data_IF_200935505101
#
_entry.id   IF_200935505101
#
_cell.length_a   1.000
_cell.length_b   1.000
_cell.length_c   1.000
_cell.angle_alpha   90.00
_cell.angle_beta   90.00
_cell.angle_gamma   90.00
#
_symmetry.space_group_name_H-M   'P 1'
#
loop_
_entity.id
_entity.type
_entity.pdbx_description
1 polymer ?
#
# COMPACT_ATOMS: atom_id res chain seq x y z
N UNK A 1 3.63 -0.48 -13.99
CA UNK A 1 3.20 0.36 -12.98
C UNK A 1 1.95 0.45 -12.40
N UNK A 2 1.42 -0.26 -11.53
CA UNK A 2 0.15 0.61 -11.14
C UNK A 2 0.11 1.90 -9.46
N UNK A 3 -0.44 2.61 -10.15
CA UNK A 3 -0.31 3.77 -8.60
C UNK A 3 -1.44 3.65 -8.52
N UNK A 4 -1.49 3.01 -7.29
CA UNK A 4 -2.99 2.70 -6.88
C UNK A 4 -3.89 3.90 -6.33
N UNK A 5 -2.91 5.33 -5.91
CA UNK A 5 -3.87 6.30 -5.46
C UNK A 5 -4.01 7.52 -6.68
N UNK A 6 -3.67 7.15 -7.89
CA UNK A 6 -4.00 7.87 -8.95
C UNK A 6 -5.43 6.70 -9.21
N UNK A 7 -5.01 6.00 -9.43
CA UNK A 7 -6.40 4.83 -9.84
C UNK A 7 -7.81 5.05 -8.97
N UNK A 8 -7.41 5.30 -7.43
CA UNK A 8 -8.37 5.19 -6.52
C UNK A 8 -9.18 6.77 -6.80
N UNK A 9 -8.28 7.98 -7.09
CA UNK A 9 -8.86 8.67 -7.11
C UNK A 9 -9.50 9.26 -8.67
N UNK A 10 -8.66 8.51 -10.18
CA UNK A 10 -9.03 9.29 -11.18
C UNK A 10 -10.09 7.91 -12.17
N UNK A 11 -9.95 7.09 -11.52
CA UNK A 11 -11.21 5.92 -11.84
C UNK A 11 -11.16 4.91 -11.19
N UNK A 12 -11.93 5.46 -10.09
CA UNK A 12 -12.38 4.47 -8.80
C UNK A 12 -13.40 2.88 -9.40
N UNK A 13 -13.80 3.13 -10.37
CA UNK A 13 -14.62 1.83 -11.05
C UNK A 13 -13.03 0.99 -10.81
N UNK A 14 -12.55 1.09 -12.03
CA UNK A 14 -11.26 -0.01 -12.39
C UNK A 14 -10.58 -0.14 -10.91
N UNK A 15 -10.31 0.55 -9.82
CA UNK A 15 -9.79 0.44 -8.52
C UNK A 15 -10.30 -0.58 -8.19
N UNK A 16 -11.77 -0.84 -7.66
CA UNK A 16 -12.91 -1.11 -7.02
C UNK A 16 -12.76 -3.01 -7.50
N UNK A 17 -12.11 -3.33 -8.83
CA UNK A 17 -12.41 -4.32 -10.03
C UNK A 17 -10.91 -4.97 -8.93
N UNK A 18 -9.78 -4.81 -8.64
CA UNK A 18 -8.54 -4.89 -8.07
C UNK A 18 -9.32 -5.53 -6.69
N UNK A 19 -10.20 -5.22 -5.86
CA UNK A 19 -10.57 -5.74 -4.92
C UNK A 19 -10.79 -7.53 -5.00
N UNK A 20 -9.87 -8.38 -3.87
CA UNK A 20 -9.53 -9.53 -4.44
C UNK A 20 -8.37 -9.94 -4.94
N UNK A 21 -7.43 -9.28 -5.55
CA UNK A 21 -6.78 -9.43 -6.70
C UNK A 21 -5.58 -9.43 -6.13
N UNK A 22 -4.23 -9.45 -7.08
CA UNK A 22 -3.09 -10.00 -6.50
C UNK A 22 -2.58 -8.56 -7.10
N UNK A 23 -1.78 -7.54 -5.95
CA UNK A 23 -1.25 -5.96 -6.67
C UNK A 23 -0.21 -5.83 -6.82
N UNK A 24 0.72 -5.62 -6.68
CA UNK A 24 2.31 -5.18 -6.74
C UNK A 24 2.40 -3.35 -6.99
N UNK A 25 2.79 -3.22 -5.49
CA UNK A 25 2.85 -2.05 -5.26
C UNK A 25 3.95 -1.06 -4.83
N UNK A 26 4.55 0.09 -5.37
CA UNK A 26 5.83 0.42 -4.95
C UNK A 26 5.51 1.70 -4.32
N UNK A 27 6.09 1.85 -3.24
CA UNK A 27 5.76 3.04 -2.47
C UNK A 27 7.26 3.10 -1.36
N UNK A 28 6.91 4.30 -0.80
CA UNK A 28 7.92 4.20 0.30
C UNK A 28 7.46 4.03 1.63
N UNK A 29 8.60 3.31 2.51
CA UNK A 29 8.16 2.80 3.41
C UNK A 29 8.09 4.00 4.68
N UNK A 30 6.57 4.00 5.19
CA UNK A 30 6.30 4.50 6.41
C UNK A 30 6.60 4.14 7.49
N UNK A 31 6.25 2.65 7.41
CA UNK A 31 6.22 2.12 9.07
C UNK A 31 6.47 0.63 8.99
N UNK A 32 7.64 0.38 9.73
CA UNK A 32 7.66 -1.77 9.52
C UNK A 32 7.41 -2.02 11.25
N UNK A 33 6.50 -3.08 11.06
CA UNK A 33 5.87 -3.80 12.78
C UNK A 33 6.30 -5.36 12.34
N UNK A 34 7.61 -5.74 12.82
CA UNK A 34 7.86 -7.38 12.38
C UNK A 34 6.68 -8.20 13.65
N UNK A 35 6.83 -7.14 14.45
CA UNK A 35 5.97 -7.95 15.83
C UNK A 35 5.06 -8.29 15.27
N UNK A 36 3.86 -7.45 14.64
CA UNK A 36 2.57 -7.45 14.08
C UNK A 36 2.17 -7.54 12.43
N UNK A 37 3.58 -7.88 11.88
CA UNK A 37 3.77 -8.44 10.48
C UNK A 37 2.72 -7.14 9.65
N UNK A 38 3.30 -5.83 9.94
CA UNK A 38 2.45 -4.82 8.94
C UNK A 38 3.40 -4.10 9.07
N UNK A 39 3.08 -4.05 7.28
CA UNK A 39 4.31 -2.78 6.66
C UNK A 39 3.22 -1.74 6.10
N UNK A 40 3.83 -0.02 5.90
CA UNK A 40 2.93 0.72 5.57
C UNK A 40 3.84 1.50 4.43
N UNK A 41 3.13 1.89 3.62
CA UNK A 41 3.80 2.17 2.29
C UNK A 41 2.76 3.70 2.28
N UNK A 42 3.82 4.59 2.18
CA UNK A 42 3.30 6.10 1.89
C UNK A 42 3.73 6.79 0.46
N UNK A 43 2.43 7.15 -0.03
CA UNK A 43 2.17 8.73 -1.72
C UNK A 43 1.99 9.72 -0.96
N UNK A 44 2.99 10.50 -0.97
CA UNK A 44 2.63 11.92 -1.02
C UNK A 44 2.39 12.52 -2.96
N UNK A 45 1.41 13.46 -2.56
CA UNK A 45 1.10 13.90 -3.57
C UNK A 45 2.08 15.40 -3.60
N UNK A 46 2.54 15.91 -4.39
CA UNK A 46 3.45 17.29 -3.83
C UNK A 46 2.60 18.22 -3.93
N UNK A 47 1.24 18.11 -4.94
CA UNK A 47 0.56 19.69 -4.83
C UNK A 47 -0.55 19.38 -4.11
N UNK A 48 -0.66 18.04 -3.26
CA UNK A 48 -2.05 18.14 -2.61
C UNK A 48 -1.57 17.75 -0.97
N UNK A 49 -2.33 18.48 -0.79
CA UNK A 49 -2.47 17.69 1.37
C UNK A 49 -2.78 16.29 1.41
N UNK A 50 -3.32 15.66 0.17
CA UNK A 50 -3.80 14.00 0.40
C UNK A 50 -2.66 13.30 0.48
N UNK A 51 -2.61 12.56 1.44
CA UNK A 51 -2.05 11.27 1.73
C UNK A 51 -2.57 9.97 0.85
N UNK A 52 -1.71 8.95 0.76
CA UNK A 52 -2.30 7.53 0.20
C UNK A 52 -1.50 6.82 0.99
N UNK A 53 -1.85 6.10 1.97
CA UNK A 53 -1.19 5.13 2.74
C UNK A 53 -1.87 3.75 2.57
N UNK A 54 -0.82 2.60 2.38
CA UNK A 54 -1.37 1.17 1.83
C UNK A 54 -0.60 0.93 3.30
N UNK A 55 -1.57 -0.18 3.42
CA UNK A 55 -1.06 -1.22 4.71
C UNK A 55 -1.27 -2.35 4.74
N UNK A 56 0.38 -3.34 4.68
CA UNK A 56 -0.03 -4.61 4.05
C UNK A 56 0.38 -5.17 5.64
N UNK A 57 -0.70 -6.38 5.53
CA UNK A 57 -0.49 -7.57 6.62
C UNK A 57 0.08 -8.39 5.79
N UNK A 58 1.43 -8.65 6.17
CA UNK A 58 2.70 -9.36 5.43
C UNK A 58 2.47 -10.53 5.89
N UNK A 59 2.59 -11.57 5.05
CA UNK A 59 3.02 -12.91 4.89
C UNK A 59 3.45 -13.41 6.11
N UNK A 60 3.57 -14.65 6.62
CA UNK A 60 4.46 -15.20 7.85
C UNK A 60 5.57 -14.95 7.35
N UNK A 61 5.93 -16.29 6.40
CA UNK A 61 7.28 -15.93 5.92
C UNK A 61 7.86 -14.52 5.37
N UNK A 62 7.24 -13.88 5.36
CA UNK A 62 7.85 -12.44 4.08
C UNK A 62 9.53 -11.85 4.57
N UNK A 63 9.96 -11.54 3.95
CA UNK A 63 11.65 -10.80 4.13
C UNK A 63 11.35 -9.78 4.10
N UNK A 64 11.55 -9.04 5.57
CA UNK A 64 11.81 -7.64 5.93
C UNK A 64 13.31 -6.94 5.66
N UNK A 65 14.01 -7.48 4.70
CA UNK A 65 15.55 -7.80 5.03
C UNK A 65 15.91 -5.58 4.41
N UNK A 66 14.92 -5.17 3.64
CA UNK A 66 15.34 -3.67 3.32
C UNK A 66 14.06 -2.95 3.27
N UNK A 67 13.00 -3.85 3.85
CA UNK A 67 12.10 -3.02 4.47
C UNK A 67 12.30 -1.52 5.55
N UNK A 68 13.03 -0.61 5.44
CA UNK A 68 13.29 0.61 6.43
C UNK A 68 12.73 1.52 6.06
N UNK A 69 12.25 2.11 7.02
CA UNK A 69 11.54 3.86 7.40
C UNK A 69 12.49 4.66 5.95
N UNK A 70 12.04 5.11 5.22
CA UNK A 70 11.99 6.14 4.12
C UNK A 70 12.81 5.17 2.61
N UNK A 71 12.95 4.39 2.88
CA UNK A 71 13.48 3.24 1.68
C UNK A 71 11.95 3.14 0.62
N UNK A 72 12.07 2.95 -0.85
CA UNK A 72 11.34 2.95 -1.81
C UNK A 72 11.33 1.36 -1.89
N UNK A 73 10.49 0.83 -1.99
CA UNK A 73 10.42 -0.74 -2.05
C UNK A 73 8.84 -0.90 -3.16
N UNK A 74 9.34 -2.04 -3.30
CA UNK A 74 8.07 -2.99 -4.18
C UNK A 74 7.05 -4.21 -2.61
N UNK A 75 6.34 -4.06 -2.84
CA UNK A 75 5.05 -5.19 -1.88
C UNK A 75 4.58 -5.69 -2.83
N UNK A 76 3.72 -7.04 -2.78
CA UNK A 76 2.56 -7.48 -3.28
C UNK A 76 1.94 -7.91 -2.40
N UNK A 77 0.61 -7.69 -3.11
CA UNK A 77 -0.68 -8.33 -1.85
C UNK A 77 -1.96 -7.94 -2.38
N UNK A 78 -2.83 -8.95 -2.18
CA UNK A 78 -3.86 -8.49 -2.41
C UNK A 78 -4.44 -7.93 -1.55
N UNK A 79 -5.54 -7.09 -2.82
CA UNK A 79 -6.58 -5.81 -2.07
C UNK A 79 -7.72 -6.00 -0.98
N UNK A 80 -7.20 -5.88 -0.23
CA UNK A 80 -8.71 -6.44 0.94
C UNK A 80 -10.17 -5.05 1.15
N UNK A 81 -9.13 -4.18 1.40
CA UNK A 81 -10.00 -3.20 2.27
C UNK A 81 -10.13 -1.60 1.80
N UNK A 82 -10.82 -0.37 1.38
CA UNK A 82 -10.05 0.49 1.43
C UNK A 82 -10.96 1.63 1.80
N UNK A 83 -10.58 3.09 2.53
CA UNK A 83 -11.70 3.79 2.35
C UNK A 83 -10.44 5.50 2.94
N UNK A 84 -11.43 6.44 2.31
CA UNK A 84 -11.11 7.68 2.20
C UNK A 84 -11.49 8.53 3.67
N UNK A 85 -11.07 9.80 3.46
CA UNK A 85 -11.14 10.81 4.46
C UNK A 85 -10.58 11.97 4.44
N UNK A 86 -10.63 13.15 5.06
CA UNK A 86 -10.49 14.20 4.58
C UNK A 86 -9.00 14.45 4.33
N UNK A 87 -7.83 13.50 5.00
CA UNK A 87 -7.06 13.48 5.46
C UNK A 87 -5.67 12.88 4.22
N UNK A 88 -7.24 11.69 3.67
CA UNK A 88 -6.19 11.03 2.41
C UNK A 88 -6.78 9.80 1.89
N UNK A 89 -6.19 8.50 1.49
CA UNK A 89 -7.04 7.32 1.41
C UNK A 89 -6.24 6.59 1.75
N UNK A 90 -6.85 5.27 2.72
CA UNK A 90 -6.51 4.18 3.47
C UNK A 90 -6.67 2.50 2.32
N UNK A 91 -5.34 2.29 2.54
CA UNK A 91 -5.76 1.08 1.59
C UNK A 91 -4.95 -0.33 2.19
N UNK A 92 -6.20 -1.51 2.50
CA UNK A 92 -5.49 -2.28 2.96
C UNK A 92 -5.26 -3.38 2.48
N UNK A 93 -4.03 -3.64 2.33
CA UNK A 93 -3.64 -5.37 1.88
C UNK A 93 -3.17 -6.82 2.28
N UNK A 94 -3.40 -7.39 1.77
CA UNK A 94 -3.10 -8.86 3.05
C UNK A 94 -2.20 -9.83 2.03
N UNK A 95 -1.50 -10.92 2.62
CA UNK A 95 -0.85 -11.36 1.96
C UNK A 95 0.11 -10.45 1.67
N UNK A 96 0.82 -9.94 2.33
CA UNK A 96 2.10 -9.43 1.56
C UNK A 96 2.98 -9.95 1.31
N UNK A 97 3.85 -10.25 0.41
CA UNK A 97 5.17 -10.47 0.56
C UNK A 97 5.90 -9.45 -0.77
N UNK A 98 7.36 -9.26 -0.28
CA UNK A 98 7.92 -8.45 -0.82
C UNK A 98 9.13 -8.87 -2.45
N UNK A 99 8.87 -7.87 -3.28
CA UNK A 99 9.26 -8.03 -4.66
C UNK A 99 10.26 -7.65 -4.92
#
# INVERSE_FOLDING_TARGET
MLDLAILYRDDFTNFSLLEGKYVVVTGKVLSVSKEKQVVKLIYEDSDNKYQTIVTFKMDKDANYGELKKGNTVKIAGVLDDYSDNKQGININMINGTRK
#
